data_IF_244104735718
#
_entry.id   IF_244104735718
#
_cell.length_a   1.000
_cell.length_b   1.000
_cell.length_c   1.000
_cell.angle_alpha   90.00
_cell.angle_beta   90.00
_cell.angle_gamma   90.00
#
_symmetry.space_group_name_H-M   'P 1'
#
loop_
_entity.id
_entity.type
_entity.pdbx_description
1 polymer ?
#
# COMPACT_ATOMS: atom_id res chain seq x y z
N UNK A 1 8.11 7.27 -32.20
CA UNK A 1 7.03 7.57 -32.38
C UNK A 1 6.55 8.63 -32.92
N UNK A 2 5.84 8.77 -33.55
CA UNK A 2 5.03 9.93 -34.23
C UNK A 2 4.29 10.82 -33.64
N UNK A 3 4.45 12.00 -32.59
CA UNK A 3 3.15 13.07 -32.48
C UNK A 3 2.01 12.52 -32.46
N UNK A 4 1.51 11.53 -33.91
CA UNK A 4 0.31 11.24 -33.82
C UNK A 4 0.18 10.21 -33.43
N UNK A 5 1.09 8.70 -32.82
CA UNK A 5 0.77 7.78 -32.43
C UNK A 5 0.72 7.85 -30.58
N UNK A 6 1.41 8.99 -30.92
CA UNK A 6 1.08 9.41 -29.11
C UNK A 6 0.14 9.72 -28.66
N UNK A 7 -1.14 10.44 -30.04
CA UNK A 7 -2.68 11.35 -29.52
C UNK A 7 -3.52 10.52 -29.82
N UNK A 8 -3.09 9.18 -30.59
CA UNK A 8 -4.25 8.05 -30.42
C UNK A 8 -3.91 6.84 -29.00
N UNK A 9 -2.34 7.05 -29.25
CA UNK A 9 -2.58 6.37 -27.53
C UNK A 9 -2.82 7.29 -26.36
N UNK A 10 -2.77 8.17 -26.21
CA UNK A 10 -3.44 9.09 -25.56
C UNK A 10 -4.94 8.94 -24.98
N UNK A 11 -5.84 8.93 -26.51
CA UNK A 11 -7.17 9.00 -26.19
C UNK A 11 -7.79 7.73 -26.18
N UNK A 12 -6.98 6.37 -26.73
CA UNK A 12 -7.28 5.06 -25.95
C UNK A 12 -7.07 5.15 -24.34
N UNK A 13 -6.41 5.65 -23.86
CA UNK A 13 -6.17 5.61 -22.35
C UNK A 13 -7.02 5.63 -21.73
N UNK A 14 -8.06 7.18 -22.33
CA UNK A 14 -8.83 8.33 -22.03
C UNK A 14 -9.98 7.42 -22.10
N UNK A 15 -10.29 6.79 -22.93
CA UNK A 15 -11.39 5.62 -22.56
C UNK A 15 -11.27 4.57 -22.10
N UNK A 16 -10.45 4.08 -21.72
CA UNK A 16 -9.92 2.89 -21.06
C UNK A 16 -10.44 3.19 -19.65
N UNK A 17 -9.81 4.34 -19.28
CA UNK A 17 -9.66 5.05 -17.80
C UNK A 17 -11.33 5.16 -17.94
N UNK A 18 -12.08 5.75 -18.89
CA UNK A 18 -13.19 5.87 -18.40
C UNK A 18 -14.50 5.13 -18.39
N UNK A 19 -13.95 3.78 -18.99
CA UNK A 19 -14.88 2.40 -18.95
C UNK A 19 -14.49 1.58 -17.90
N UNK A 20 -13.49 1.40 -17.35
CA UNK A 20 -12.96 0.93 -16.01
C UNK A 20 -13.79 1.02 -14.75
N UNK A 21 -13.72 0.17 -14.37
CA UNK A 21 -14.77 0.06 -12.93
C UNK A 21 -13.47 0.89 -12.00
N UNK A 22 -14.17 1.56 -10.64
CA UNK A 22 -13.66 1.88 -9.94
C UNK A 22 -13.48 1.51 -8.38
N UNK A 23 -12.41 0.67 -8.17
CA UNK A 23 -11.36 0.18 -7.13
C UNK A 23 -11.30 1.19 -5.73
N UNK A 24 -12.20 0.36 -4.49
CA UNK A 24 -11.97 1.17 -3.45
C UNK A 24 -10.74 -0.37 -2.77
N UNK A 25 -9.92 0.21 -1.82
CA UNK A 25 -9.34 -1.14 -1.04
C UNK A 25 -9.15 -0.69 0.67
N UNK A 26 -9.46 -1.20 1.52
CA UNK A 26 -9.38 -1.66 2.71
C UNK A 26 -8.18 -1.87 2.86
N UNK A 27 -6.91 -1.16 3.50
CA UNK A 27 -5.80 -1.68 4.21
C UNK A 27 -6.13 -1.85 5.30
N UNK A 28 -4.97 -2.63 6.38
CA UNK A 28 -5.19 -2.58 7.48
C UNK A 28 -3.90 -3.32 8.08
N UNK A 29 -3.53 -2.83 9.32
CA UNK A 29 -2.23 -3.44 9.79
C UNK A 29 -1.90 -4.71 10.33
N UNK A 30 -3.18 -5.38 9.95
CA UNK A 30 -3.15 -7.15 10.73
C UNK A 30 -4.36 -7.53 10.22
N UNK A 31 -4.52 -9.18 10.37
CA UNK A 31 -5.94 -9.45 10.83
C UNK A 31 -6.56 -9.19 12.00
N UNK A 32 -7.73 -8.91 11.95
CA UNK A 32 -8.53 -8.86 12.96
C UNK A 32 -8.82 -7.22 13.46
N UNK A 33 -8.44 -6.33 12.73
CA UNK A 33 -8.64 -4.78 12.99
C UNK A 33 -9.79 -4.63 12.28
N UNK A 34 -10.66 -5.92 11.21
CA UNK A 34 -12.15 -5.52 11.31
C UNK A 34 -11.90 -4.82 9.59
N UNK A 35 -11.40 -5.04 8.81
CA UNK A 35 -11.45 -5.07 6.94
C UNK A 35 -12.55 -5.43 6.79
N UNK A 36 -12.26 -7.02 6.94
CA UNK A 36 -13.98 -7.72 6.59
C UNK A 36 -15.38 -7.31 6.88
N UNK A 37 -15.42 -6.66 8.32
CA UNK A 37 -16.73 -6.11 8.59
C UNK A 37 -17.02 -5.10 8.46
N UNK A 38 -15.68 -4.01 7.85
CA UNK A 38 -16.46 -2.81 7.81
C UNK A 38 -16.65 -3.04 6.11
N UNK A 39 -16.08 -3.57 5.43
CA UNK A 39 -16.53 -3.98 3.66
C UNK A 39 -18.12 -4.38 3.65
N UNK A 40 -18.11 -5.42 4.48
CA UNK A 40 -19.65 -5.80 4.79
C UNK A 40 -20.89 -4.82 5.19
N UNK A 41 -20.31 -4.13 6.21
CA UNK A 41 -21.23 -2.72 6.20
C UNK A 41 -21.45 -1.45 5.13
N UNK A 42 -20.18 -0.96 4.71
CA UNK A 42 -20.50 -0.38 3.90
C UNK A 42 -21.04 -1.23 2.24
N UNK A 43 -21.12 -2.20 2.23
CA UNK A 43 -21.94 -3.19 1.54
C UNK A 43 -23.60 -3.01 1.43
N UNK A 44 -24.04 -2.85 2.73
CA UNK A 44 -25.52 -3.00 3.36
C UNK A 44 -25.38 -1.57 3.15
N UNK A 45 -24.77 -0.60 3.11
CA UNK A 45 -25.11 0.68 3.49
C UNK A 45 -25.13 0.97 1.43
N UNK A 46 -24.58 0.41 0.86
CA UNK A 46 -25.03 1.08 -0.71
C UNK A 46 -25.97 -0.13 -0.90
N UNK A 47 -26.42 -1.02 -0.56
CA UNK A 47 -27.56 -1.74 -1.61
C UNK A 47 -28.59 -1.07 -0.78
N UNK A 48 -28.49 -0.44 0.82
CA UNK A 48 -30.07 0.35 1.27
C UNK A 48 -30.28 1.61 0.25
N UNK A 49 -28.58 2.45 -0.29
CA UNK A 49 -29.58 3.08 -1.28
C UNK A 49 -29.84 2.77 -2.75
N UNK A 50 -29.86 0.93 -2.76
CA UNK A 50 -30.37 0.82 -4.35
C UNK A 50 -29.54 1.00 -5.23
N UNK A 51 -28.11 0.76 -5.06
CA UNK A 51 -26.47 0.28 -5.52
C UNK A 51 -26.79 -1.15 -5.29
N UNK A 52 -26.90 -2.06 -7.14
CA UNK A 52 -26.42 -3.31 -6.99
C UNK A 52 -25.51 -4.04 -6.54
N UNK A 53 -25.15 -4.29 -5.53
CA UNK A 53 -24.39 -5.05 -4.39
C UNK A 53 -24.04 -6.44 -4.61
N UNK A 54 -22.89 -7.09 -5.02
CA UNK A 54 -22.76 -8.44 -4.76
C UNK A 54 -21.63 -8.83 -4.25
N UNK A 55 -21.66 -10.22 -3.60
CA UNK A 55 -20.50 -10.33 -2.39
C UNK A 55 -19.69 -11.81 -3.69
N UNK A 56 -18.70 -11.84 -4.48
CA UNK A 56 -17.93 -12.58 -4.98
C UNK A 56 -17.27 -13.19 -4.73
N UNK A 57 -16.99 -12.93 -3.45
CA UNK A 57 -16.09 -13.44 -2.41
C UNK A 57 -15.84 -12.87 -0.85
N UNK A 58 -15.88 -14.00 -0.04
CA UNK A 58 -15.59 -13.12 1.51
C UNK A 58 -15.09 -14.79 2.59
N UNK A 59 -14.07 -13.95 3.17
CA UNK A 59 -13.74 -15.00 4.31
C UNK A 59 -13.87 -14.65 5.53
N UNK A 60 -15.04 -15.33 6.39
CA UNK A 60 -15.58 -14.64 7.51
C UNK A 60 -14.41 -15.09 8.85
N UNK A 61 -13.83 -16.91 8.46
CA UNK A 61 -13.01 -17.26 9.54
C UNK A 61 -14.19 -17.98 10.62
N UNK A 62 -15.51 -18.15 10.15
CA UNK A 62 -16.17 -18.60 11.15
C UNK A 62 -16.78 -17.35 12.15
N UNK A 63 -16.00 -16.15 11.62
CA UNK A 63 -16.43 -15.10 13.00
C UNK A 63 -17.93 -14.85 13.07
N UNK A 64 -18.49 -15.15 13.89
CA UNK A 64 -20.48 -14.82 13.85
C UNK A 64 -20.69 -13.68 13.41
N UNK A 65 -19.98 -12.56 14.26
CA UNK A 65 -19.75 -10.92 13.71
C UNK A 65 -20.26 -10.49 12.35
N UNK A 66 -19.54 -11.49 11.57
CA UNK A 66 -18.91 -11.65 10.21
C UNK A 66 -19.91 -11.94 9.23
N UNK A 67 -20.02 -13.31 10.27
CA UNK A 67 -21.30 -14.06 9.08
C UNK A 67 -22.38 -13.72 9.13
N UNK A 68 -22.96 -12.84 10.27
CA UNK A 68 -24.06 -12.37 10.64
C UNK A 68 -24.52 -10.89 9.84
N UNK A 69 -23.20 -10.42 9.01
CA UNK A 69 -23.29 -9.34 8.04
C UNK A 69 -23.74 -9.37 6.56
N UNK A 70 -22.95 -11.06 6.12
CA UNK A 70 -23.12 -11.87 4.97
C UNK A 70 -24.87 -11.87 4.72
N UNK A 71 -25.55 -12.41 5.68
CA UNK A 71 -27.20 -12.23 5.67
C UNK A 71 -28.02 -11.09 5.21
N UNK A 72 -28.62 -11.16 3.88
CA UNK A 72 -29.09 -9.96 3.35
C UNK A 72 -28.23 -9.39 2.59
N UNK A 73 -27.02 -9.50 2.02
CA UNK A 73 -26.72 -9.37 0.51
C UNK A 73 -26.74 -10.62 -0.23
N UNK A 74 -26.87 -9.76 -1.61
CA UNK A 74 -26.68 -11.27 -2.54
C UNK A 74 -25.59 -11.73 -2.98
N UNK A 75 -25.23 -12.60 -3.00
CA UNK A 75 -24.03 -13.60 -3.23
C UNK A 75 -24.15 -13.66 -4.53
N UNK A 76 -22.47 -13.68 -5.35
CA UNK A 76 -22.47 -14.38 -6.99
C UNK A 76 -21.92 -16.16 -6.27
N UNK A 77 -22.80 -17.30 -6.56
CA UNK A 77 -21.99 -18.52 -6.22
C UNK A 77 -20.80 -18.74 -6.82
N UNK A 78 -19.99 -18.98 -5.94
CA UNK A 78 -18.20 -19.78 -6.09
C UNK A 78 -18.53 -20.96 -6.84
N UNK A 79 -17.78 -21.04 -7.58
CA UNK A 79 -16.75 -22.21 -8.46
C UNK A 79 -16.22 -23.36 -7.33
N UNK A 80 -16.68 -24.46 -7.50
CA UNK A 80 -15.71 -25.70 -6.86
C UNK A 80 -14.96 -26.09 -8.01
N UNK A 81 -13.68 -26.29 -7.03
CA UNK A 81 -12.78 -26.94 -7.82
C UNK A 81 -11.82 -28.08 -7.27
N UNK A 82 -11.73 -28.91 -7.58
CA UNK A 82 -11.07 -30.03 -6.69
C UNK A 82 -9.70 -30.17 -7.15
N UNK A 83 -8.81 -29.87 -6.05
CA UNK A 83 -7.33 -29.99 -5.98
C UNK A 83 -6.52 -30.79 -4.91
N UNK A 84 -5.62 -31.84 -5.28
CA UNK A 84 -5.38 -32.60 -4.52
C UNK A 84 -5.86 -33.64 -3.50
N UNK A 85 -7.07 -33.90 -4.28
CA UNK A 85 -8.52 -34.36 -3.16
C UNK A 85 -9.02 -33.81 -2.72
N UNK A 86 -9.26 -32.42 -2.20
CA UNK A 86 -9.87 -31.86 -1.59
C UNK A 86 -10.85 -31.02 -2.27
N UNK A 87 -11.91 -30.32 -2.17
CA UNK A 87 -12.79 -29.73 -2.63
C UNK A 87 -12.52 -28.52 -2.45
N UNK A 88 -12.34 -27.57 -2.79
CA UNK A 88 -11.97 -25.99 -3.01
C UNK A 88 -13.28 -25.15 -3.38
N UNK A 89 -13.87 -24.39 -2.31
CA UNK A 89 -14.38 -23.04 -3.26
C UNK A 89 -13.54 -21.54 -3.86
N UNK A 90 -13.57 -21.29 -5.18
CA UNK A 90 -12.83 -20.24 -5.41
C UNK A 90 -14.25 -19.17 -6.23
N UNK A 91 -13.80 -17.60 -6.00
CA UNK A 91 -14.72 -17.01 -6.91
C UNK A 91 -14.38 -16.96 -8.44
N UNK A 92 -15.84 -17.26 -8.66
CA UNK A 92 -16.29 -17.07 -9.91
C UNK A 92 -16.20 -15.93 -10.89
N UNK A 93 -15.05 -15.41 -11.58
CA UNK A 93 -15.06 -14.63 -12.23
C UNK A 93 -15.79 -14.04 -13.57
N UNK A 94 -16.39 -15.43 -14.26
CA UNK A 94 -16.86 -15.19 -15.32
C UNK A 94 -18.53 -15.53 -15.16
N UNK A 95 -19.04 -15.73 -13.81
CA UNK A 95 -20.21 -15.19 -13.29
C UNK A 95 -20.32 -13.93 -12.49
N UNK A 96 -19.12 -13.23 -12.09
CA UNK A 96 -19.50 -12.04 -11.65
C UNK A 96 -19.61 -10.98 -12.77
N UNK A 97 -18.74 -11.35 -14.16
CA UNK A 97 -18.64 -10.63 -15.70
C UNK A 97 -19.60 -10.79 -15.85
N UNK A 98 -20.73 -11.94 -16.14
CA UNK A 98 -22.31 -12.27 -16.50
C UNK A 98 -23.06 -11.35 -16.20
N UNK A 99 -22.80 -11.31 -14.84
CA UNK A 99 -23.93 -10.92 -13.83
C UNK A 99 -24.26 -9.35 -14.10
N UNK A 100 -23.04 -8.78 -13.62
CA UNK A 100 -22.62 -7.31 -14.21
C UNK A 100 -23.21 -6.80 -12.98
N UNK A 101 -23.06 -6.82 -12.31
CA UNK A 101 -23.25 -5.85 -11.19
C UNK A 101 -22.72 -4.83 -10.91
N UNK A 102 -23.50 -3.43 -10.43
CA UNK A 102 -22.59 -2.45 -10.05
C UNK A 102 -20.98 -2.71 -9.36
N UNK A 103 -21.39 -3.06 -8.32
CA UNK A 103 -20.11 -3.22 -6.96
C UNK A 103 -19.83 -4.44 -6.54
N UNK A 104 -18.95 -5.66 -7.06
CA UNK A 104 -18.43 -6.56 -6.05
C UNK A 104 -17.60 -6.34 -4.77
N UNK A 105 -18.11 -7.51 -3.64
CA UNK A 105 -17.26 -7.24 -2.76
C UNK A 105 -16.51 -8.36 -2.91
N UNK A 106 -15.13 -8.67 -2.89
CA UNK A 106 -13.74 -8.94 -3.13
C UNK A 106 -12.86 -9.28 -2.02
N UNK A 107 -13.33 -10.21 -0.86
CA UNK A 107 -11.69 -10.31 0.30
C UNK A 107 -10.92 -11.17 -0.26
N UNK A 108 -9.53 -10.77 0.75
CA UNK A 108 -8.35 -11.62 0.31
C UNK A 108 -8.02 -11.29 -0.77
N UNK A 109 -7.36 -9.62 -0.86
CA UNK A 109 -7.03 -9.66 -2.35
C UNK A 109 -5.27 -10.16 -2.51
N UNK A 110 -4.63 -10.40 -1.48
CA UNK A 110 -3.09 -10.98 -1.53
C UNK A 110 -3.38 -12.36 -1.73
N UNK A 111 -4.82 -13.22 -2.14
CA UNK A 111 -4.84 -14.92 -2.10
C UNK A 111 -4.56 -15.70 -3.25
N UNK A 112 -3.37 -16.75 -3.08
CA UNK A 112 -2.92 -17.10 -4.73
C UNK A 112 -4.01 -18.21 -4.82
N UNK A 113 -4.31 -17.73 -6.38
CA UNK A 113 -5.89 -18.36 -6.88
C UNK A 113 -5.18 -20.00 -6.46
N UNK A 114 -6.56 -21.29 -6.73
CA UNK A 114 -6.25 -23.05 -6.89
C UNK A 114 -5.85 -23.11 -7.91
N UNK A 115 -4.36 -23.82 -8.59
CA UNK A 115 -3.79 -23.90 -9.55
C UNK A 115 -4.55 -24.69 -10.56
N UNK A 116 -4.52 -24.33 -11.85
CA UNK A 116 -5.53 -24.53 -12.91
C UNK A 116 -6.39 -23.81 -12.85
N UNK A 117 -6.40 -22.31 -12.12
CA UNK A 117 -7.40 -21.55 -12.53
C UNK A 117 -6.76 -20.30 -13.72
N UNK A 118 -6.99 -19.48 -14.41
CA UNK A 118 -7.07 -18.68 -15.31
C UNK A 118 -5.92 -17.75 -14.76
N UNK A 119 -6.10 -17.14 -13.78
CA UNK A 119 -5.31 -16.32 -12.72
C UNK A 119 -4.57 -16.51 -11.72
N UNK A 120 -3.41 -16.96 -11.34
CA UNK A 120 -2.81 -17.07 -10.31
C UNK A 120 -3.03 -16.34 -8.88
N UNK A 121 -3.42 -14.85 -9.18
CA UNK A 121 -3.44 -14.08 -8.10
C UNK A 121 -5.31 -13.51 -8.16
N UNK A 122 -5.83 -13.37 -6.62
CA UNK A 122 -7.03 -13.18 -6.98
C UNK A 122 -6.64 -11.46 -7.11
N UNK A 123 -5.79 -10.71 -7.08
CA UNK A 123 -5.29 -9.44 -7.86
C UNK A 123 -5.61 -9.14 -9.13
N UNK A 124 -5.17 -10.09 -9.70
CA UNK A 124 -5.68 -10.41 -11.17
C UNK A 124 -7.14 -10.76 -11.73
N UNK A 125 -7.95 -11.45 -11.24
CA UNK A 125 -9.57 -11.62 -11.16
C UNK A 125 -9.62 -10.27 -10.87
N UNK A 126 -9.62 -9.57 -9.67
CA UNK A 126 -9.59 -8.15 -9.51
C UNK A 126 -9.72 -7.04 -10.89
N UNK A 127 -8.31 -7.47 -10.94
CA UNK A 127 -8.66 -6.70 -12.89
C UNK A 127 -9.02 -6.41 -13.70
N UNK A 128 -9.48 -8.04 -13.84
CA UNK A 128 -10.51 -8.33 -15.26
C UNK A 128 -11.55 -8.26 -15.06
N UNK A 129 -12.21 -7.92 -13.88
CA UNK A 129 -13.81 -7.37 -12.96
C UNK A 129 -13.79 -6.00 -13.44
N UNK A 130 -12.47 -5.25 -12.95
CA UNK A 130 -12.79 -3.80 -13.16
C UNK A 130 -12.50 -3.38 -14.77
N UNK A 131 -11.57 -3.62 -15.28
CA UNK A 131 -11.64 -3.53 -16.82
C UNK A 131 -13.05 -4.32 -17.41
N UNK A 132 -13.85 -5.23 -17.43
CA UNK A 132 -14.99 -5.67 -17.52
C UNK A 132 -16.21 -4.07 -17.08
N UNK A 133 -15.63 -2.99 -16.62
CA UNK A 133 -16.92 -1.89 -15.68
C UNK A 133 -17.35 -2.45 -14.58
N UNK A 134 -16.71 -3.22 -14.05
CA UNK A 134 -17.31 -3.32 -12.84
C UNK A 134 -16.86 -2.75 -11.36
N UNK A 135 -17.21 -2.53 -10.72
CA UNK A 135 -16.60 -1.98 -9.54
C UNK A 135 -16.34 -2.97 -8.32
N UNK A 136 -15.23 -2.43 -7.54
CA UNK A 136 -14.56 -3.29 -6.61
C UNK A 136 -14.33 -2.80 -5.33
N UNK A 137 -15.07 -3.22 -4.05
CA UNK A 137 -14.28 -3.57 -2.77
C UNK A 137 -13.45 -4.28 -2.70
N UNK A 138 -12.31 -4.07 -1.99
CA UNK A 138 -11.66 -5.45 -1.60
C UNK A 138 -11.27 -4.77 -0.13
N UNK A 139 -10.20 -6.12 0.82
CA UNK A 139 -9.43 -5.86 1.75
C UNK A 139 -8.16 -6.50 1.64
N UNK A 140 -7.01 -5.71 2.24
CA UNK A 140 -5.58 -6.62 2.53
C UNK A 140 -5.11 -6.29 3.37
N UNK A 141 -4.31 -7.00 3.88
CA UNK A 141 -3.16 -6.38 4.88
C UNK A 141 -1.83 -5.95 4.22
N UNK A 142 -1.12 -5.26 5.06
CA UNK A 142 0.01 -4.40 4.43
C UNK A 142 1.38 -5.05 4.56
N UNK A 143 0.90 -6.37 5.38
CA UNK A 143 2.33 -7.16 4.94
C UNK A 143 2.07 -7.86 3.66
N UNK A 144 1.41 -7.74 2.51
CA UNK A 144 1.11 -8.93 1.57
C UNK A 144 1.88 -7.45 0.60
N UNK A 145 1.95 -6.45 0.89
CA UNK A 145 2.49 -5.15 -0.08
C UNK A 145 3.77 -5.73 -0.55
N UNK A 146 4.26 -5.44 -1.28
CA UNK A 146 5.69 -6.17 -1.98
C UNK A 146 7.08 -5.23 -1.36
N UNK A 147 6.79 -3.97 -1.53
CA UNK A 147 7.82 -3.34 -0.70
C UNK A 147 7.87 -3.39 0.71
N UNK A 148 6.94 -3.26 0.92
CA UNK A 148 6.79 -3.39 2.34
C UNK A 148 6.80 -4.66 3.31
N UNK A 149 7.70 -6.10 2.09
CA UNK A 149 7.54 -7.17 2.82
C UNK A 149 8.60 -7.33 4.04
N UNK A 150 10.00 -7.01 3.36
CA UNK A 150 11.02 -6.98 4.24
C UNK A 150 11.44 -5.90 5.65
N UNK A 151 10.68 -5.05 5.68
CA UNK A 151 10.47 -4.34 7.05
C UNK A 151 9.33 -5.04 7.68
N UNK A 152 8.28 -5.64 7.11
CA UNK A 152 7.73 -6.68 8.38
C UNK A 152 8.16 -7.91 8.33
N UNK A 153 8.96 -8.41 7.63
CA UNK A 153 9.47 -9.98 8.00
C UNK A 153 10.67 -9.36 9.73
N UNK A 154 11.31 -8.10 9.51
CA UNK A 154 12.62 -7.43 10.45
C UNK A 154 11.77 -7.30 11.21
N UNK A 155 10.25 -6.80 11.44
CA UNK A 155 9.43 -6.61 12.46
C UNK A 155 8.71 -7.80 13.47
N UNK A 156 8.23 -9.20 12.31
CA UNK A 156 7.42 -10.10 12.87
C UNK A 156 8.35 -10.95 13.32
N UNK A 157 9.25 -11.35 12.25
CA UNK A 157 10.01 -12.64 12.01
C UNK A 157 9.61 -14.01 11.20
N UNK A 158 7.91 -13.43 10.52
CA UNK A 158 7.64 -14.06 9.57
C UNK A 158 7.76 -13.44 8.32
N UNK A 159 8.03 -14.88 7.50
CA UNK A 159 8.17 -14.84 6.05
C UNK A 159 6.67 -14.82 5.36
N UNK A 160 5.84 -13.69 4.68
CA UNK A 160 4.40 -13.69 4.33
C UNK A 160 5.12 -14.04 2.58
N UNK A 161 4.60 -15.05 2.47
CA UNK A 161 4.38 -15.69 1.19
C UNK A 161 3.46 -15.04 -0.14
N UNK A 162 2.35 -14.83 0.84
CA UNK A 162 1.22 -14.05 -0.79
C UNK A 162 1.62 -12.91 -0.84
N UNK A 163 1.79 -12.20 -2.05
CA UNK A 163 2.26 -10.92 -2.41
C UNK A 163 1.55 -9.99 -3.44
N UNK A 164 1.52 -8.98 -2.99
CA UNK A 164 0.70 -8.02 -3.99
C UNK A 164 1.76 -6.67 -4.58
N UNK A 165 1.76 -6.70 -5.96
CA UNK A 165 2.60 -5.72 -6.25
C UNK A 165 1.94 -3.91 -5.60
N UNK A 166 2.84 -3.13 -5.32
CA UNK A 166 2.56 -1.82 -5.21
C UNK A 166 1.85 -1.34 -6.41
N UNK A 167 1.95 -1.75 -7.36
CA UNK A 167 1.20 -0.60 -8.50
C UNK A 167 -0.03 -1.27 -8.46
N UNK A 168 -0.96 -2.40 -7.79
CA UNK A 168 -2.30 -2.50 -7.84
C UNK A 168 -3.22 -1.46 -6.53
N UNK A 169 -2.53 -1.59 -5.83
CA UNK A 169 -2.70 -0.20 -4.72
C UNK A 169 -2.93 0.55 -5.20
N UNK A 170 -1.64 1.46 -6.05
CA UNK A 170 -1.88 2.62 -6.69
C UNK A 170 -2.97 2.47 -7.65
N UNK A 171 -3.65 1.82 -8.22
CA UNK A 171 -4.59 1.51 -9.36
C UNK A 171 -5.93 2.04 -8.65
N UNK A 172 -5.83 2.01 -7.11
CA UNK A 172 -7.17 2.01 -6.14
C UNK A 172 -7.53 3.44 -6.59
N UNK A 173 -9.11 3.88 -7.01
CA UNK A 173 -9.48 4.65 -6.71
C UNK A 173 -9.82 5.30 -5.46
N UNK A 174 -10.09 4.36 -4.39
CA UNK A 174 -9.93 5.15 -3.07
C UNK A 174 -9.66 4.04 -2.26
N UNK A 175 -8.47 4.27 -0.61
CA UNK A 175 -7.44 3.40 -0.15
C UNK A 175 -8.29 4.26 1.17
N UNK A 176 -8.82 3.12 2.03
CA UNK A 176 -9.38 3.51 3.44
C UNK A 176 -8.37 2.50 4.51
N UNK A 177 -7.84 3.24 5.25
CA UNK A 177 -7.03 2.27 6.16
C UNK A 177 -8.23 1.97 7.61
N UNK A 178 -7.80 1.02 7.71
CA UNK A 178 -8.59 0.22 9.04
C UNK A 178 -7.72 0.15 10.09
N UNK A 179 -7.77 1.37 11.57
CA UNK A 179 -6.61 0.98 12.74
C UNK A 179 -7.40 0.92 13.71
N UNK A 180 -6.49 0.13 14.94
CA UNK A 180 -6.68 -0.05 15.98
C UNK A 180 -5.98 -0.21 16.80
N UNK A 181 -5.55 0.24 18.40
CA UNK A 181 -4.72 0.32 19.18
C UNK A 181 -4.08 -0.99 19.36
N UNK A 182 -3.10 -1.53 20.08
CA UNK A 182 -2.51 -2.17 20.23
C UNK A 182 -3.73 -3.01 21.29
N UNK A 183 -3.84 -2.54 22.22
CA UNK A 183 -4.74 -2.99 23.08
C UNK A 183 -5.64 -3.78 22.74
N UNK A 184 -6.85 -2.77 22.16
CA UNK A 184 -7.70 -3.68 21.23
C UNK A 184 -7.58 -4.76 20.16
N UNK A 185 -6.64 -4.62 20.04
CA UNK A 185 -6.55 -6.15 18.66
C UNK A 185 -6.14 -7.19 20.04
N UNK A 186 -5.31 -6.74 20.34
CA UNK A 186 -4.85 -7.84 21.99
C UNK A 186 -6.05 -8.58 22.13
N UNK A 187 -7.09 -7.85 22.86
CA UNK A 187 -8.54 -8.03 23.19
C UNK A 187 -9.34 -8.78 22.57
N UNK A 188 -9.24 -8.39 21.17
CA UNK A 188 -9.89 -8.98 20.64
C UNK A 188 -9.55 -9.78 20.13
N UNK A 189 -7.76 -10.70 19.66
CA UNK A 189 -7.35 -12.01 19.93
C UNK A 189 -7.98 -12.73 21.09
N UNK A 190 -7.58 -12.28 22.21
CA UNK A 190 -8.18 -13.08 23.81
C UNK A 190 -9.36 -13.58 23.88
N UNK A 191 -10.30 -12.50 23.40
CA UNK A 191 -11.67 -12.99 23.39
C UNK A 191 -12.20 -14.45 22.07
N UNK A 192 -11.10 -14.32 21.49
CA UNK A 192 -11.40 -15.76 20.45
C UNK A 192 -11.57 -14.95 18.92
N UNK A 193 -12.26 -13.01 18.98
CA UNK A 193 -12.42 -13.00 17.78
C UNK A 193 -11.52 -12.93 16.28
N UNK A 194 -10.57 -13.50 16.71
CA UNK A 194 -9.33 -13.66 15.42
C UNK A 194 -8.68 -14.92 15.00
N UNK A 195 -8.06 -15.51 16.16
CA UNK A 195 -7.95 -16.97 16.06
C UNK A 195 -8.47 -17.84 16.68
N UNK A 196 -8.49 -19.23 16.32
CA UNK A 196 -8.65 -20.44 17.13
C UNK A 196 -8.13 -20.08 19.07
N UNK A 197 -8.74 -20.82 19.95
CA UNK A 197 -8.39 -20.93 21.20
C UNK A 197 -6.75 -21.36 21.38
N UNK A 198 -7.18 -22.48 20.44
CA UNK A 198 -5.36 -23.73 20.83
C UNK A 198 -4.44 -22.67 19.92
N UNK A 199 -4.49 -21.45 19.03
CA UNK A 199 -3.70 -20.45 18.53
C UNK A 199 -3.40 -19.30 19.07
N UNK A 200 -3.83 -19.11 20.01
CA UNK A 200 -3.82 -17.51 20.68
C UNK A 200 -2.87 -17.31 21.45
N UNK A 201 -2.14 -18.40 22.28
CA UNK A 201 -1.13 -18.33 23.40
C UNK A 201 0.51 -17.92 22.62
N UNK A 202 0.41 -18.59 21.29
CA UNK A 202 1.14 -18.67 20.08
C UNK A 202 1.22 -17.60 19.13
N UNK A 203 -0.28 -16.75 18.90
CA UNK A 203 0.11 -15.62 18.08
C UNK A 203 0.01 -14.48 18.91
N UNK A 204 0.10 -14.61 20.59
CA UNK A 204 0.32 -13.29 21.54
C UNK A 204 1.49 -13.51 21.73
N UNK A 205 2.59 -14.69 21.79
CA UNK A 205 3.98 -14.72 21.76
C UNK A 205 5.29 -14.20 20.77
N UNK A 206 4.00 -14.08 19.34
CA UNK A 206 5.07 -14.09 18.19
C UNK A 206 4.60 -12.60 17.56
N UNK A 207 3.34 -12.87 16.83
CA UNK A 207 2.94 -11.66 16.00
C UNK A 207 2.51 -10.40 16.59
N UNK A 208 1.15 -10.97 17.93
CA UNK A 208 0.29 -10.06 18.51
C UNK A 208 1.37 -9.62 19.97
N UNK A 209 2.20 -8.95 19.74
CA UNK A 209 2.74 -8.11 20.86
C UNK A 209 2.67 -6.75 20.65
N UNK A 210 2.30 -5.97 21.83
CA UNK A 210 2.23 -4.46 21.52
C UNK A 210 3.37 -3.63 20.70
N UNK A 211 4.96 -4.29 20.75
CA UNK A 211 5.89 -3.16 20.17
C UNK A 211 5.70 -3.45 18.74
N UNK A 212 5.42 -4.97 17.89
CA UNK A 212 5.41 -4.94 16.99
C UNK A 212 3.90 -4.41 16.45
N UNK A 213 2.75 -4.97 16.73
CA UNK A 213 1.62 -3.92 16.47
C UNK A 213 1.89 -2.43 16.04
N UNK A 214 2.55 -2.04 17.10
CA UNK A 214 3.33 -0.50 17.01
C UNK A 214 3.65 0.07 15.88
N UNK A 215 4.86 -0.81 15.41
CA UNK A 215 5.23 -0.72 14.43
C UNK A 215 5.19 -1.22 13.11
N UNK A 216 4.11 -1.86 12.81
CA UNK A 216 3.46 -2.30 11.93
C UNK A 216 2.12 -1.41 11.83
N UNK A 217 1.40 -0.27 12.44
CA UNK A 217 0.76 0.43 12.81
C UNK A 217 1.10 1.96 11.90
N UNK A 218 3.05 1.84 12.10
CA UNK A 218 3.26 3.11 11.86
C UNK A 218 3.75 3.35 10.46
N UNK A 219 3.72 1.89 9.83
CA UNK A 219 4.12 0.90 8.34
C UNK A 219 2.93 1.41 7.62
N UNK A 220 1.85 1.04 9.03
CA UNK A 220 0.61 1.45 7.60
C UNK A 220 -0.31 2.48 7.34
N UNK A 221 0.34 2.81 8.44
CA UNK A 221 0.11 4.85 8.54
C UNK A 221 0.90 5.97 7.33
N UNK A 222 2.19 5.32 7.37
CA UNK A 222 3.35 5.50 6.11
C UNK A 222 2.55 4.82 4.90
N UNK A 223 2.43 3.66 4.64
CA UNK A 223 1.82 3.56 3.26
C UNK A 223 0.73 4.21 2.95
N UNK A 224 -0.60 4.58 3.45
CA UNK A 224 -1.32 5.09 3.43
C UNK A 224 -1.04 6.67 2.89
N UNK A 225 -0.26 7.30 3.78
CA UNK A 225 -0.12 8.65 3.33
C UNK A 225 0.76 8.56 1.96
N UNK A 226 1.74 8.07 1.79
CA UNK A 226 2.24 7.60 0.42
C UNK A 226 1.29 7.52 -0.55
N UNK A 227 0.35 6.90 -0.80
CA UNK A 227 -0.37 6.80 -1.57
C UNK A 227 -1.84 7.86 -1.98
N UNK A 228 -1.87 8.78 -0.99
CA UNK A 228 -2.52 9.93 -0.71
C UNK A 228 -1.07 10.96 -1.19
N UNK A 229 -0.64 11.04 -0.99
CA UNK A 229 0.29 11.60 -1.50
C UNK A 229 0.74 11.99 -3.28
N UNK A 230 0.56 10.39 -3.57
CA UNK A 230 0.67 10.09 -5.12
C UNK A 230 -0.42 10.61 -6.61
N UNK A 231 -1.76 10.45 -4.89
CA UNK A 231 -3.05 10.73 -5.79
C UNK A 231 -3.01 12.01 -5.81
N UNK A 232 -2.55 12.91 -4.88
CA UNK A 232 -2.65 14.12 -5.20
C UNK A 232 -1.62 14.70 -6.11
N UNK A 233 -0.89 14.31 -6.27
CA UNK A 233 0.57 14.71 -7.59
C UNK A 233 -0.10 14.49 -8.77
N UNK A 234 -1.33 12.97 -8.78
CA UNK A 234 -1.38 12.88 -10.34
C UNK A 234 -2.69 13.27 -10.63
N UNK A 235 -3.62 13.78 -9.69
CA UNK A 235 -5.06 14.54 -9.68
C UNK A 235 -4.91 15.79 -10.06
N UNK A 236 -4.03 16.21 -8.94
CA UNK A 236 -3.70 18.16 -8.62
C UNK A 236 -2.41 18.26 -9.65
N UNK A 237 -2.73 18.42 -11.28
CA UNK A 237 -1.53 19.03 -12.10
C UNK A 237 -1.63 20.34 -11.80
N UNK A 238 -1.07 21.14 -10.50
CA UNK A 238 -0.62 22.66 -9.98
C UNK A 238 -0.34 23.04 -11.22
N UNK A 239 -1.37 23.77 -12.03
CA UNK A 239 -1.10 25.35 -12.48
C UNK A 239 -0.46 26.24 -11.25
N UNK A 240 0.94 26.37 -11.65
CA UNK A 240 1.52 27.75 -10.49
C UNK A 240 0.56 27.98 -9.19
N UNK A 241 1.26 27.69 -8.47
CA UNK A 241 1.72 27.97 -7.42
C UNK A 241 2.33 27.57 -6.03
N UNK A 242 2.45 26.14 -5.33
CA UNK A 242 2.97 25.91 -4.79
C UNK A 242 4.30 25.70 -4.90
N UNK A 243 5.17 26.51 -4.76
CA UNK A 243 7.04 26.37 -5.10
C UNK A 243 7.20 25.16 -4.60
N UNK A 244 7.89 24.14 -5.06
CA UNK A 244 8.23 23.31 -4.85
C UNK A 244 9.52 23.77 -3.52
N UNK A 245 9.60 23.95 -2.46
CA UNK A 245 10.56 24.88 -1.37
C UNK A 245 12.60 24.07 -2.33
N UNK A 246 12.90 24.25 -2.48
CA UNK A 246 14.16 23.78 -2.95
C UNK A 246 15.18 23.74 -1.59
N UNK A 247 15.70 23.33 -0.89
CA UNK A 247 16.50 23.27 -0.21
C UNK A 247 18.23 23.57 -0.53
N UNK A 248 18.96 24.76 -0.34
CA UNK A 248 20.27 24.46 -0.59
C UNK A 248 21.16 24.36 0.94
N UNK A 249 22.14 23.68 0.69
CA UNK A 249 23.17 24.00 2.14
C UNK A 249 24.59 24.19 1.19
N UNK A 250 24.87 25.42 1.64
CA UNK A 250 26.37 25.94 1.26
C UNK A 250 27.26 25.42 2.66
N UNK A 251 28.24 24.98 1.55
CA UNK A 251 29.24 24.28 2.55
C UNK A 251 30.85 24.92 2.23
N UNK A 252 31.69 24.61 3.54
CA UNK A 252 33.47 25.06 3.54
C UNK A 252 34.28 24.26 3.65
N UNK A 253 35.05 24.29 3.26
CA UNK A 253 36.20 22.59 3.79
C UNK A 253 36.27 22.81 5.82
N UNK A 254 35.08 23.74 5.89
CA UNK A 254 35.43 23.48 7.92
C UNK A 254 34.43 22.00 7.95
N UNK A 255 34.85 20.87 8.29
CA UNK A 255 34.16 19.48 8.42
C UNK A 255 32.90 19.33 9.23
N UNK A 256 33.21 20.18 10.22
CA UNK A 256 32.60 19.95 11.57
C UNK A 256 31.41 21.17 11.09
N UNK A 257 31.47 21.79 10.44
CA UNK A 257 30.32 23.43 10.62
C UNK A 257 29.75 22.41 9.33
N UNK A 258 30.13 22.25 8.54
CA UNK A 258 29.97 21.33 7.42
C UNK A 258 29.14 20.10 7.55
N UNK A 259 29.14 19.27 8.61
CA UNK A 259 28.42 18.36 8.70
C UNK A 259 27.51 18.38 9.53
N UNK A 260 26.80 19.27 10.22
CA UNK A 260 26.00 19.96 10.72
C UNK A 260 24.73 20.76 9.98
N UNK A 261 25.53 21.15 9.06
CA UNK A 261 24.33 21.80 7.85
C UNK A 261 24.05 21.07 7.00
N UNK A 262 24.56 20.27 6.74
CA UNK A 262 24.38 19.01 6.16
C UNK A 262 23.06 18.11 6.80
N UNK A 263 23.27 17.85 8.01
CA UNK A 263 22.01 17.38 8.73
C UNK A 263 21.05 17.95 9.03
N UNK A 264 21.28 19.23 9.34
CA UNK A 264 20.47 20.21 9.53
C UNK A 264 19.24 20.28 7.97
N UNK A 265 19.50 20.55 7.20
CA UNK A 265 19.18 20.80 5.85
C UNK A 265 18.27 19.55 5.14
N UNK A 266 19.15 18.46 5.27
CA UNK A 266 18.28 17.09 4.66
C UNK A 266 17.77 16.62 5.91
N UNK A 267 17.43 17.24 7.49
CA UNK A 267 15.94 16.89 8.07
C UNK A 267 14.92 17.67 7.88
N UNK A 268 15.00 19.10 7.46
CA UNK A 268 14.25 20.22 6.66
C UNK A 268 13.80 19.50 5.34
N UNK A 269 14.94 19.11 4.50
CA UNK A 269 13.94 18.83 2.99
C UNK A 269 13.42 17.60 3.46
N UNK A 270 13.71 16.41 3.99
CA UNK A 270 13.00 15.43 4.62
C UNK A 270 12.04 15.93 4.57
N UNK A 271 11.39 16.76 5.61
CA UNK A 271 10.44 17.10 6.58
C UNK A 271 9.30 17.73 5.47
N UNK A 272 10.00 18.57 4.33
CA UNK A 272 9.19 19.21 3.37
C UNK A 272 8.99 18.21 2.13
N UNK A 273 9.30 16.81 2.10
CA UNK A 273 9.67 16.08 1.21
C UNK A 273 10.22 17.06 -0.41
N UNK A 274 10.67 17.34 -0.39
CA UNK A 274 11.88 18.22 -1.26
C UNK A 274 13.10 18.20 -1.52
N UNK A 275 13.16 18.01 -2.56
CA UNK A 275 14.62 18.25 -2.73
C UNK A 275 15.34 19.37 -2.45
N UNK A 276 16.79 18.61 -2.40
CA UNK A 276 17.36 19.53 -1.99
C UNK A 276 19.25 19.45 -2.59
N UNK A 277 19.93 20.74 -2.49
CA UNK A 277 21.33 20.53 -2.83
C UNK A 277 22.66 21.17 -2.36
N UNK A 278 23.41 20.62 -2.45
CA UNK A 278 24.62 21.19 -1.44
C UNK A 278 25.36 21.98 -2.37
N UNK A 279 25.73 22.95 -2.30
CA UNK A 279 26.72 23.93 -3.05
C UNK A 279 28.45 24.30 -1.96
N UNK A 280 29.20 23.67 -2.31
CA UNK A 280 30.75 23.94 -2.20
C UNK A 280 31.21 24.91 -2.31
N UNK A 281 31.53 25.94 -1.86
CA UNK A 281 32.12 27.29 -1.83
C UNK A 281 33.77 27.26 -1.77
N UNK A 282 34.21 27.08 -3.46
CA UNK A 282 35.77 26.93 -3.16
C UNK A 282 36.21 28.61 -3.07
N UNK A 283 37.12 28.96 -1.55
CA UNK A 283 37.67 30.42 -1.85
C UNK A 283 39.30 30.13 -2.73
N UNK A 284 39.99 31.28 -2.53
CA UNK A 284 41.30 30.93 -3.60
C UNK A 284 42.42 30.38 -2.21
N UNK A 285 42.17 30.06 -0.98
CA UNK A 285 42.78 29.50 -0.26
C UNK A 285 42.47 27.95 0.29
N UNK A 286 41.34 27.85 -0.26
CA UNK A 286 40.45 26.54 -0.23
C UNK A 286 40.72 25.56 -1.99
N UNK A 287 41.67 26.30 -2.34
CA UNK A 287 42.36 25.24 -3.67
C UNK A 287 42.57 24.38 -3.77
N UNK A 288 41.85 23.06 -4.25
CA UNK A 288 42.50 21.76 -4.17
C UNK A 288 43.74 21.45 -3.73
N UNK A 289 44.72 22.29 -4.46
CA UNK A 289 45.95 22.16 -4.59
C UNK A 289 46.98 22.97 -3.48
N UNK A 290 46.04 23.85 -2.49
CA UNK A 290 46.66 24.18 -1.85
C UNK A 290 46.24 23.96 -0.18
N UNK A 291 45.19 22.86 -0.01
CA UNK A 291 44.39 22.42 1.04
C UNK A 291 45.12 21.07 1.66
N UNK A 292 45.62 20.52 3.07
CA UNK A 292 45.72 19.76 3.43
C UNK A 292 45.15 18.51 2.67
N UNK A 293 45.87 17.44 2.74
CA UNK A 293 45.20 16.11 2.03
C UNK A 293 44.39 15.45 3.10
N UNK A 294 44.73 15.62 4.62
CA UNK A 294 43.01 15.59 5.33
C UNK A 294 42.29 16.43 5.53
N UNK A 295 41.89 17.57 4.74
CA UNK A 295 40.86 18.30 4.57
C UNK A 295 40.11 17.53 3.18
N UNK A 296 41.05 17.59 2.29
CA UNK A 296 40.26 17.42 0.74
C UNK A 296 39.04 15.98 1.08
N UNK A 297 39.90 14.57 1.59
CA UNK A 297 39.27 13.52 2.59
C UNK A 297 38.03 14.19 2.98
N UNK A 298 37.92 15.18 4.51
CA UNK A 298 36.80 15.39 4.93
C UNK A 298 35.30 15.79 3.91
N UNK A 299 36.04 16.74 2.78
CA UNK A 299 35.32 17.40 1.63
C UNK A 299 34.10 15.98 0.90
N UNK A 300 35.18 15.59 0.71
CA UNK A 300 34.93 14.13 -0.39
C UNK A 300 33.70 12.94 1.14
N UNK A 301 33.96 12.97 2.05
CA UNK A 301 32.96 12.79 3.02
C UNK A 301 31.64 12.91 3.09
N UNK A 302 31.80 14.58 3.18
CA UNK A 302 30.20 15.33 3.48
C UNK A 302 30.24 15.37 2.02
N UNK A 303 30.45 15.09 0.88
CA UNK A 303 29.44 14.55 -0.38
C UNK A 303 29.06 13.59 -0.56
N UNK A 304 29.99 12.63 -0.09
CA UNK A 304 29.38 11.17 -0.01
C UNK A 304 28.03 11.23 0.60
N UNK A 305 28.55 11.60 2.36
CA UNK A 305 27.19 11.58 3.06
C UNK A 305 25.89 12.80 2.39
N UNK A 306 26.23 13.87 1.88
CA UNK A 306 25.23 14.19 1.68
C UNK A 306 24.43 13.57 0.41
N UNK A 307 24.80 12.95 -0.51
CA UNK A 307 23.92 12.09 -1.51
C UNK A 307 23.81 11.18 -1.17
N UNK A 308 23.86 10.24 0.08
CA UNK A 308 23.42 9.11 0.46
C UNK A 308 22.48 9.72 1.51
N UNK A 309 22.15 10.99 1.91
CA UNK A 309 21.32 11.82 2.47
C UNK A 309 20.41 12.18 1.33
N UNK A 310 19.90 11.81 -0.02
CA UNK A 310 19.68 12.58 -1.04
C UNK A 310 19.78 13.95 -1.60
N UNK A 311 20.87 14.59 -1.24
CA UNK A 311 21.32 15.85 -2.08
C UNK A 311 22.10 15.78 -3.35
N UNK A 312 21.48 16.58 -4.14
CA UNK A 312 22.42 16.80 -5.32
C UNK A 312 23.66 17.66 -5.14
N UNK A 313 25.15 17.36 -5.44
CA UNK A 313 26.32 18.23 -5.04
C UNK A 313 26.86 18.78 -5.95
#
# INVERSE_FOLDING_TARGET
MSDREKSVEHFLNLIRQSKRGKFKVYIGMSAGVGKSYRMLQEAHSLLKNGVDVKIAYIETHKRKETEALTHGLPFIARRQVFYKGKELEEMDVQAVINDHPEIVIVDELAHTNVPGSKNEKRWQDVIDILDAGINVISAVNIQHIESINEEVFAITGVAVTERIPDKILQMADEVVNIDLTADELIERLRAGKIYDQTKIQTALQNFFQPEKILQLRELALKEVASQVERKVDAEIKVDARLRHEKFMACISSNADTAKMIIRKTARLASYYNSKWYILYVQTPKENSDRIKLSVQRHLINNFKMATEMGAEV
#
